data_IF_683613535138
#
_entry.id   IF_683613535138
#
_cell.length_a   1.000
_cell.length_b   1.000
_cell.length_c   1.000
_cell.angle_alpha   90.00
_cell.angle_beta   90.00
_cell.angle_gamma   90.00
#
_symmetry.space_group_name_H-M   'P 1'
#
loop_
_entity.id
_entity.type
_entity.pdbx_description
1 polymer ?
#
# COMPACT_ATOMS: atom_id res chain seq x y z
N UNK A 1 -14.11 23.46 -6.40
CA UNK A 1 -12.80 23.73 -5.36
C UNK A 1 -11.29 24.05 -5.76
N UNK A 2 -10.56 24.35 -4.79
CA UNK A 2 -9.67 24.74 -5.49
C UNK A 2 -8.39 23.66 -5.68
N UNK A 3 -8.11 23.92 -6.93
CA UNK A 3 -6.59 22.97 -7.26
C UNK A 3 -6.04 22.87 -6.65
N UNK A 4 -5.57 22.52 -5.91
CA UNK A 4 -3.99 22.28 -4.28
C UNK A 4 -2.39 22.21 -5.69
N UNK A 5 -2.08 23.72 -6.04
CA UNK A 5 -1.33 24.13 -7.19
C UNK A 5 0.17 23.44 -6.98
N UNK A 6 0.41 22.39 -5.80
CA UNK A 6 1.57 21.57 -5.65
C UNK A 6 0.95 20.75 -6.83
N UNK A 7 0.39 20.14 -6.92
CA UNK A 7 0.36 19.31 -8.03
C UNK A 7 0.58 19.11 -9.42
N UNK A 8 0.87 20.57 -9.78
CA UNK A 8 1.52 21.06 -11.04
C UNK A 8 2.72 21.46 -10.87
N UNK A 9 3.25 21.53 -9.81
CA UNK A 9 4.50 22.36 -9.82
C UNK A 9 5.41 21.07 -9.04
N UNK A 10 6.91 20.89 -9.55
CA UNK A 10 8.17 20.40 -9.58
C UNK A 10 8.24 20.26 -8.48
N UNK A 11 8.81 19.13 -7.04
CA UNK A 11 9.14 19.59 -5.64
C UNK A 11 9.93 20.28 -5.33
N UNK A 12 10.89 20.23 -6.13
CA UNK A 12 11.89 21.17 -6.30
C UNK A 12 11.62 23.03 -5.97
N UNK A 13 10.66 23.36 -6.64
CA UNK A 13 10.04 24.77 -6.60
C UNK A 13 8.47 24.42 -5.67
N UNK A 14 8.45 24.01 -4.93
CA UNK A 14 7.38 23.88 -3.91
C UNK A 14 7.65 24.90 -2.26
N UNK A 15 6.52 25.93 -3.04
CA UNK A 15 6.58 27.04 -1.49
C UNK A 15 6.79 26.14 -0.21
N UNK A 16 6.88 26.85 0.86
CA UNK A 16 6.61 26.18 1.88
C UNK A 16 5.19 25.71 2.32
N UNK A 17 3.98 26.46 1.57
CA UNK A 17 2.88 26.15 1.96
C UNK A 17 2.78 25.01 1.18
N UNK A 18 3.18 24.31 -0.44
CA UNK A 18 3.11 23.45 -1.16
C UNK A 18 3.89 22.40 -0.17
N UNK A 19 4.70 22.20 0.30
CA UNK A 19 5.37 21.67 1.13
C UNK A 19 4.08 21.20 2.59
N UNK A 20 3.48 22.16 3.01
CA UNK A 20 2.54 21.83 3.90
C UNK A 20 1.18 21.04 3.19
N UNK A 21 0.65 21.70 2.24
CA UNK A 21 -0.40 20.57 1.29
C UNK A 21 0.36 19.45 1.14
N UNK A 22 1.17 19.28 0.77
CA UNK A 22 1.15 17.66 -0.05
C UNK A 22 1.55 16.70 1.71
N UNK A 23 2.34 17.20 2.67
CA UNK A 23 1.75 16.99 4.07
C UNK A 23 0.41 16.17 4.31
N UNK A 24 -0.02 17.25 4.16
CA UNK A 24 -1.68 17.03 4.95
C UNK A 24 -2.49 16.43 3.38
N UNK A 25 -2.28 16.35 2.65
CA UNK A 25 -2.67 15.42 1.44
C UNK A 25 -2.54 13.83 2.12
N UNK A 26 -0.53 13.84 2.24
CA UNK A 26 -0.02 12.52 2.52
C UNK A 26 -0.78 11.89 4.13
N UNK A 27 -1.40 13.20 5.04
CA UNK A 27 -1.92 12.46 5.92
C UNK A 27 -3.40 11.69 5.74
N UNK A 28 -4.06 12.50 4.57
CA UNK A 28 -5.95 12.34 4.45
C UNK A 28 -5.75 10.99 3.61
N UNK A 29 -4.50 10.75 2.59
CA UNK A 29 -4.52 9.87 1.70
C UNK A 29 -3.94 8.30 2.56
N UNK A 30 -2.76 8.71 3.37
CA UNK A 30 -2.12 7.59 3.44
C UNK A 30 -2.59 7.52 5.05
N UNK A 31 -3.60 8.27 5.40
CA UNK A 31 -4.22 8.02 6.97
C UNK A 31 -2.97 7.85 8.65
N UNK A 32 -1.95 8.76 7.62
CA UNK A 32 -0.73 9.20 8.64
C UNK A 32 -1.42 9.95 9.67
N UNK A 33 -0.46 9.64 10.93
CA UNK A 33 -1.15 10.19 12.30
C UNK A 33 0.06 11.61 12.30
N UNK A 34 -1.19 12.65 12.09
CA UNK A 34 -0.52 13.90 12.07
C UNK A 34 -0.21 14.37 13.26
N UNK A 35 -0.55 13.44 14.44
CA UNK A 35 0.67 13.65 15.86
C UNK A 35 2.00 12.98 15.65
N UNK A 36 2.39 12.13 14.64
CA UNK A 36 3.88 11.91 14.64
C UNK A 36 4.76 12.64 13.61
N UNK A 37 4.32 13.50 12.99
CA UNK A 37 5.10 14.93 12.22
C UNK A 37 5.23 15.79 12.70
N UNK A 38 6.17 16.11 12.67
CA UNK A 38 6.53 17.46 13.61
C UNK A 38 6.60 18.50 12.24
N UNK A 39 5.37 18.95 12.49
CA UNK A 39 5.62 20.40 11.42
C UNK A 39 6.19 21.80 11.05
N UNK A 40 7.14 21.61 12.57
CA UNK A 40 8.18 22.83 12.71
C UNK A 40 9.39 22.10 12.14
N UNK A 41 9.50 20.66 11.67
CA UNK A 41 10.41 20.32 11.17
C UNK A 41 10.37 20.27 9.12
N UNK A 42 9.03 20.20 8.53
CA UNK A 42 8.70 20.77 7.40
C UNK A 42 8.83 21.87 7.02
N UNK A 43 8.46 23.13 8.02
CA UNK A 43 8.33 24.34 7.61
C UNK A 43 9.60 24.81 7.01
N UNK A 44 9.78 24.23 5.84
CA UNK A 44 10.64 24.69 4.69
C UNK A 44 10.17 24.22 3.03
N UNK A 45 11.38 25.15 2.18
CA UNK A 45 10.65 24.66 0.70
C UNK A 45 10.79 23.58 -0.01
N UNK A 46 10.23 23.69 -0.79
CA UNK A 46 11.02 22.20 -1.96
C UNK A 46 12.17 21.99 -2.23
N UNK A 47 12.76 22.52 -2.54
CA UNK A 47 14.27 22.87 -2.46
C UNK A 47 15.01 21.57 -1.54
N UNK A 48 14.90 22.43 -0.16
CA UNK A 48 15.16 22.12 1.26
C UNK A 48 14.97 20.91 1.53
N UNK A 49 13.57 20.29 1.69
CA UNK A 49 12.51 19.35 1.69
C UNK A 49 13.47 18.02 0.25
N UNK A 50 13.59 18.32 -0.84
CA UNK A 50 14.22 17.25 -1.83
C UNK A 50 15.46 16.88 -1.46
N UNK A 51 16.47 17.87 -0.61
CA UNK A 51 17.86 17.66 -0.31
C UNK A 51 17.80 16.98 1.32
N UNK A 52 17.00 17.08 2.01
CA UNK A 52 16.72 16.10 3.12
C UNK A 52 16.92 14.45 2.74
N UNK A 53 17.76 14.07 3.57
CA UNK A 53 18.02 12.53 3.69
C UNK A 53 16.88 11.87 4.09
N UNK A 54 16.80 10.40 4.12
CA UNK A 54 16.39 9.68 4.81
C UNK A 54 16.18 9.54 6.37
N UNK A 55 17.05 9.79 6.83
CA UNK A 55 17.23 9.84 8.16
C UNK A 55 16.98 10.97 8.66
N UNK A 56 16.58 12.06 8.07
CA UNK A 56 16.43 13.61 8.46
C UNK A 56 15.08 13.76 8.73
N UNK A 57 14.06 12.66 7.51
CA UNK A 57 12.75 12.60 7.49
C UNK A 57 12.42 11.60 8.87
N UNK A 58 13.21 10.59 8.62
CA UNK A 58 12.92 9.55 10.02
C UNK A 58 12.66 10.24 11.70
N UNK A 59 13.82 11.43 11.39
CA UNK A 59 13.83 11.99 12.72
C UNK A 59 12.65 13.40 13.13
N UNK A 60 12.15 13.33 11.65
CA UNK A 60 11.40 14.72 11.98
C UNK A 60 9.60 13.71 11.92
N UNK A 61 9.40 13.03 11.51
CA UNK A 61 7.95 12.03 11.41
C UNK A 61 7.98 10.71 11.61
N UNK A 62 9.11 10.09 12.55
CA UNK A 62 9.57 8.65 13.00
C UNK A 62 9.04 7.94 11.99
N UNK A 63 8.61 6.84 11.94
CA UNK A 63 8.27 5.55 10.81
C UNK A 63 7.11 6.09 9.53
N UNK A 64 6.88 7.48 9.95
CA UNK A 64 6.24 8.46 8.87
C UNK A 64 6.83 8.61 8.19
N UNK A 65 8.43 9.12 8.12
CA UNK A 65 9.87 9.69 7.34
C UNK A 65 9.99 9.25 6.26
N UNK A 66 9.83 7.78 6.54
CA UNK A 66 10.51 6.70 5.70
C UNK A 66 9.81 6.83 4.08
N UNK A 67 8.10 7.10 4.78
CA UNK A 67 6.85 6.59 3.74
C UNK A 67 7.18 7.81 2.61
N UNK A 68 7.14 9.15 3.70
CA UNK A 68 6.73 10.48 3.08
C UNK A 68 8.33 10.72 2.43
N UNK A 69 9.70 10.29 2.51
CA UNK A 69 11.08 10.17 1.70
C UNK A 69 10.67 9.50 0.59
N UNK A 70 10.12 8.02 0.59
CA UNK A 70 9.43 7.68 -0.65
C UNK A 70 8.38 8.46 -1.31
N UNK A 71 7.55 8.79 -1.14
CA UNK A 71 6.63 9.38 -1.95
C UNK A 71 7.15 10.88 -2.66
N UNK A 72 7.81 11.01 -1.87
CA UNK A 72 8.89 12.66 -2.06
C UNK A 72 9.34 12.26 -3.70
N UNK A 73 9.98 11.26 -3.36
CA UNK A 73 10.94 10.85 -4.30
C UNK A 73 10.22 10.11 -5.45
N UNK A 74 9.50 9.37 -5.47
CA UNK A 74 8.64 9.07 -6.44
C UNK A 74 7.87 10.27 -7.16
N UNK A 75 7.85 11.15 -6.60
CA UNK A 75 7.02 12.29 -7.40
C UNK A 75 7.78 13.01 -8.01
N UNK A 76 9.36 13.33 -7.50
CA UNK A 76 10.80 13.49 -8.32
C UNK A 76 10.67 13.34 -9.41
N UNK A 77 10.74 11.80 -9.04
CA UNK A 77 11.27 10.82 -10.72
C UNK A 77 10.02 10.51 -11.68
N UNK A 78 9.00 10.61 -11.41
CA UNK A 78 7.67 10.00 -12.26
C UNK A 78 6.56 11.55 -12.07
N UNK A 79 6.75 12.20 -11.77
CA UNK A 79 5.29 13.09 -11.14
C UNK A 79 4.04 12.63 -10.47
N UNK A 80 2.91 13.35 -10.60
CA UNK A 80 2.23 12.68 -9.49
C UNK A 80 0.86 12.00 -10.23
N UNK A 81 1.15 12.07 -11.30
CA UNK A 81 0.49 11.01 -12.34
C UNK A 81 0.44 9.81 -11.21
N UNK A 82 1.38 9.35 -10.47
CA UNK A 82 1.72 8.18 -9.74
C UNK A 82 0.38 8.13 -8.88
N UNK A 83 -0.48 9.09 -8.39
CA UNK A 83 -1.52 9.55 -7.67
C UNK A 83 -3.42 8.66 -8.39
N UNK A 84 -2.87 9.40 -9.59
CA UNK A 84 -3.97 10.18 -10.52
C UNK A 84 -5.10 8.46 -11.03
N UNK A 85 -4.47 7.17 -11.02
CA UNK A 85 -5.34 6.76 -11.33
C UNK A 85 -6.96 6.00 -10.32
N UNK A 86 -7.47 6.84 -9.59
CA UNK A 86 -8.43 6.60 -8.05
C UNK A 86 -9.60 7.25 -8.20
N UNK A 87 -9.21 8.00 -8.95
CA UNK A 87 -10.92 8.63 -9.16
C UNK A 87 -11.52 9.28 -10.30
N UNK A 88 -12.12 8.55 -11.11
CA UNK A 88 -13.44 8.86 -11.79
C UNK A 88 -14.30 7.49 -12.26
N UNK A 89 -15.42 7.41 -11.36
CA UNK A 89 -16.80 6.79 -11.54
C UNK A 89 -17.53 7.16 -10.93
N UNK A 90 -17.80 8.25 -11.56
CA UNK A 90 -20.05 9.09 -10.67
C UNK A 90 -20.22 7.86 -10.98
N UNK A 91 -21.31 7.34 -9.83
CA UNK A 91 -22.66 6.52 -10.44
C UNK A 91 -23.29 7.31 -10.55
N UNK A 92 -24.11 7.48 -11.46
CA UNK A 92 -26.18 8.14 -11.68
C UNK A 92 -26.56 7.64 -11.35
N UNK A 93 -27.58 8.20 -10.30
CA UNK A 93 -28.86 7.98 -9.25
C UNK A 93 -29.67 7.40 -10.98
N UNK A 94 -30.67 6.17 -10.63
CA UNK A 94 -32.10 5.90 -10.77
C UNK A 94 -32.32 5.01 -10.50
N UNK A 95 -33.08 5.17 -9.33
CA UNK A 95 -34.98 5.24 -8.30
C UNK A 95 -35.18 3.79 -8.26
N UNK A 96 -35.78 3.23 -7.28
CA UNK A 96 -36.78 2.60 -6.84
C UNK A 96 -36.60 1.25 -6.16
N UNK A 97 -37.50 0.46 -5.37
CA UNK A 97 -37.95 1.23 -4.07
C UNK A 97 -37.80 -0.42 -3.42
N UNK A 98 -37.98 -0.03 -1.42
CA UNK A 98 -38.94 -0.72 -0.69
C UNK A 98 -38.23 -2.00 -0.12
N UNK A 99 -37.56 -2.27 0.92
CA UNK A 99 -38.81 -2.92 2.10
C UNK A 99 -38.07 -3.20 3.23
N UNK A 100 -38.17 -2.17 4.19
CA UNK A 100 -38.09 -2.89 5.92
C UNK A 100 -38.98 -4.09 6.25
N UNK A 101 -38.00 -4.76 7.21
CA UNK A 101 -38.71 -5.28 7.99
C UNK A 101 -37.56 -6.01 9.19
N UNK A 102 -37.47 -5.80 10.09
CA UNK A 102 -37.39 -6.50 11.91
C UNK A 102 -37.42 -7.61 11.79
N UNK A 103 -36.34 -8.89 13.00
CA UNK A 103 -36.29 -7.88 14.17
C UNK A 103 -35.79 -9.18 14.84
N UNK A 104 -35.24 -8.53 16.15
CA UNK A 104 -35.02 -8.54 17.73
C UNK A 104 -34.32 -10.05 18.10
N UNK A 105 -33.30 -9.87 19.51
CA UNK A 105 -32.82 -10.18 20.24
C UNK A 105 -32.27 -11.68 20.41
N UNK A 106 -31.18 -11.59 21.22
CA UNK A 106 -30.87 -12.51 22.34
C UNK A 106 -29.30 -12.23 22.85
N UNK A 107 -28.50 -11.55 23.86
CA UNK A 107 -28.50 -11.94 24.72
C UNK A 107 -26.92 -12.54 25.54
N UNK A 108 -26.13 -11.50 26.39
CA UNK A 108 -24.82 -11.26 26.91
C UNK A 108 -24.38 -12.92 27.02
N UNK A 109 -23.07 -13.50 27.56
CA UNK A 109 -21.93 -12.70 28.23
C UNK A 109 -20.70 -13.37 27.49
N UNK A 110 -19.34 -12.97 28.25
CA UNK A 110 -17.92 -13.16 28.49
C UNK A 110 -17.41 -13.89 27.51
N UNK A 111 -16.17 -13.39 27.36
CA UNK A 111 -15.26 -14.48 27.41
C UNK A 111 -13.98 -13.67 26.23
N UNK A 112 -13.38 -13.25 27.34
CA UNK A 112 -11.35 -13.58 26.83
C UNK A 112 -10.84 -12.23 25.30
N UNK A 113 -11.14 -11.06 25.50
CA UNK A 113 -9.64 -10.12 25.13
C UNK A 113 -8.63 -11.03 24.99
N UNK A 114 -7.78 -11.60 24.83
CA UNK A 114 -6.27 -11.91 24.81
C UNK A 114 -5.71 -11.44 23.17
N UNK A 115 -4.36 -10.71 23.87
CA UNK A 115 -3.45 -10.48 22.67
C UNK A 115 -3.65 -9.31 21.63
N UNK A 116 -3.52 -7.78 21.84
CA UNK A 116 -2.62 -6.59 21.37
C UNK A 116 -1.31 -7.45 20.55
N UNK A 117 -1.42 -7.72 19.14
CA UNK A 117 -0.23 -7.40 18.21
C UNK A 117 -0.24 -6.48 16.92
N UNK A 118 0.46 -5.37 16.97
CA UNK A 118 0.21 -4.69 16.25
C UNK A 118 -0.36 -4.84 15.20
N UNK A 119 -1.59 -4.10 15.11
CA UNK A 119 -2.54 -3.23 13.45
C UNK A 119 -1.56 -2.46 12.91
N UNK A 120 -0.96 -2.85 12.15
CA UNK A 120 0.32 -2.34 10.82
C UNK A 120 -1.46 -2.03 9.88
N UNK A 121 -1.03 -0.64 9.16
CA UNK A 121 -1.76 -0.27 8.45
C UNK A 121 -1.17 -1.18 6.61
N UNK A 122 -2.31 -2.56 6.91
CA UNK A 122 -2.05 -3.45 5.78
C UNK A 122 -2.68 -2.78 4.60
N UNK A 123 -4.00 -1.77 4.81
CA UNK A 123 -4.54 -1.27 3.51
C UNK A 123 -4.01 -0.78 2.50
N UNK A 124 -2.76 0.24 2.92
CA UNK A 124 -2.43 0.47 1.80
C UNK A 124 -1.05 -0.12 1.05
N UNK A 125 -0.91 -1.82 1.55
CA UNK A 125 0.26 -2.33 0.83
C UNK A 125 -0.09 -2.77 -0.59
N UNK A 126 1.43 -2.76 -1.21
CA UNK A 126 0.80 -3.16 -2.91
C UNK A 126 0.59 -4.25 -2.84
N UNK A 127 0.28 -5.28 -4.02
CA UNK A 127 0.30 -6.63 -4.46
C UNK A 127 1.31 -7.33 -4.19
N UNK A 128 2.74 -6.79 -4.41
CA UNK A 128 3.71 -7.78 -4.38
C UNK A 128 4.44 -7.85 -3.27
N UNK A 129 4.11 -6.73 -2.41
CA UNK A 129 4.26 -6.86 -0.87
C UNK A 129 3.56 -7.95 -0.09
N UNK A 130 1.98 -7.74 -0.26
CA UNK A 130 1.24 -8.43 0.43
C UNK A 130 2.16 -9.57 -0.09
N UNK A 131 1.98 -10.57 -0.87
CA UNK A 131 2.80 -11.78 -1.45
C UNK A 131 4.05 -11.89 -0.90
N UNK A 132 5.02 -10.74 -0.52
CA UNK A 132 6.06 -11.20 -0.05
C UNK A 132 5.96 -11.17 1.53
N UNK A 133 5.27 -10.15 2.35
CA UNK A 133 5.02 -10.64 3.60
C UNK A 133 3.98 -11.81 3.91
N UNK A 134 3.02 -12.44 3.08
CA UNK A 134 2.40 -13.87 3.50
C UNK A 134 3.43 -15.10 3.20
N UNK A 135 4.87 -14.40 2.22
CA UNK A 135 5.55 -16.26 1.81
C UNK A 135 6.89 -15.68 3.25
N UNK A 136 6.76 -14.61 3.68
CA UNK A 136 7.45 -14.40 5.19
C UNK A 136 7.23 -14.99 6.54
N UNK A 137 5.61 -14.66 6.46
CA UNK A 137 4.54 -14.83 7.72
C UNK A 137 4.21 -16.37 7.30
N UNK A 138 4.88 -17.62 7.78
CA UNK A 138 4.25 -18.87 7.17
C UNK A 138 3.04 -19.50 8.57
N UNK A 139 3.19 -18.62 9.75
CA UNK A 139 1.70 -18.86 10.33
C UNK A 139 0.35 -17.84 9.55
N UNK A 140 0.36 -16.39 9.16
CA UNK A 140 -0.19 -16.25 7.95
C UNK A 140 -0.91 -16.99 6.91
N UNK A 141 0.46 -17.76 5.96
CA UNK A 141 0.15 -18.36 4.63
C UNK A 141 -0.71 -19.23 4.43
N UNK A 142 -0.79 -20.10 5.92
CA UNK A 142 -1.87 -21.67 5.82
C UNK A 142 -1.49 -21.99 4.32
N UNK A 143 -0.39 -22.12 3.59
CA UNK A 143 0.20 -23.24 2.45
C UNK A 143 -0.63 -22.62 1.27
N UNK A 144 -0.46 -21.06 1.39
CA UNK A 144 -1.09 -20.20 0.07
C UNK A 144 -0.44 -20.03 -1.24
N UNK A 145 0.65 -19.92 -0.47
CA UNK A 145 2.18 -19.37 -1.19
C UNK A 145 3.39 -20.21 -0.28
N UNK A 146 4.09 -20.68 -1.61
CA UNK A 146 5.36 -21.61 -1.05
C UNK A 146 6.52 -20.99 -1.92
N UNK A 147 7.21 -21.26 -1.26
CA UNK A 147 9.07 -20.67 -2.01
C UNK A 147 9.08 -22.13 -2.91
N UNK A 148 9.61 -22.15 -3.82
CA UNK A 148 10.01 -23.14 -5.21
C UNK A 148 11.69 -22.76 -4.71
N UNK A 149 12.14 -21.50 -4.81
CA UNK A 149 13.51 -21.55 -4.65
C UNK A 149 13.59 -20.11 -4.33
N UNK A 150 14.17 -20.23 -2.61
CA UNK A 150 13.92 -18.81 -1.84
C UNK A 150 15.05 -17.81 -1.68
N UNK A 151 16.08 -18.70 -2.41
CA UNK A 151 17.64 -18.02 -2.57
C UNK A 151 17.79 -16.94 -4.37
N UNK A 152 16.79 -17.63 -5.12
CA UNK A 152 16.14 -16.90 -6.38
C UNK A 152 14.86 -15.99 -6.52
N UNK A 153 14.16 -16.42 -5.07
CA UNK A 153 13.11 -15.44 -5.13
C UNK A 153 12.03 -16.10 -5.91
N UNK A 154 12.03 -17.10 -5.86
CA UNK A 154 11.04 -18.23 -6.83
C UNK A 154 10.26 -18.69 -6.19
N UNK A 155 8.74 -18.46 -6.19
CA UNK A 155 7.56 -18.66 -5.77
C UNK A 155 5.95 -19.68 -6.60
N UNK A 156 5.58 -20.31 -5.75
CA UNK A 156 4.47 -20.64 -6.33
C UNK A 156 2.98 -20.40 -5.74
N UNK A 157 2.36 -19.99 -6.55
CA UNK A 157 0.55 -19.70 -5.95
C UNK A 157 0.24 -21.52 -6.08
N UNK A 158 -0.12 -22.09 -4.82
CA UNK A 158 -0.98 -23.20 -4.39
C UNK A 158 -2.04 -22.95 -4.02
N UNK A 159 -2.85 -22.16 -3.15
CA UNK A 159 -4.29 -21.57 -2.91
C UNK A 159 -4.69 -20.51 -3.47
N UNK A 160 -4.75 -20.77 -5.50
CA UNK A 160 -5.26 -19.48 -6.13
C UNK A 160 -6.34 -18.37 -5.31
N UNK A 161 -7.48 -19.14 -5.29
CA UNK A 161 -8.79 -18.82 -4.74
C UNK A 161 -8.73 -18.00 -3.19
N UNK A 162 -7.61 -18.63 -1.97
CA UNK A 162 -7.56 -18.49 -0.83
C UNK A 162 -6.57 -16.93 -1.21
N UNK A 163 -5.27 -16.66 -1.87
CA UNK A 163 -4.86 -15.59 -2.30
C UNK A 163 -5.55 -14.07 -2.75
N UNK A 164 -6.87 -14.41 -3.64
CA UNK A 164 -7.32 -13.57 -3.78
C UNK A 164 -8.67 -12.97 -3.35
N UNK A 165 -9.09 -14.29 -2.31
CA UNK A 165 -9.72 -13.85 -1.36
C UNK A 165 -9.11 -13.16 -0.15
N UNK A 166 -8.06 -13.54 0.20
CA UNK A 166 -7.30 -12.27 1.41
C UNK A 166 -7.15 -11.38 1.12
N UNK A 167 -6.32 -11.38 -0.34
CA UNK A 167 -6.22 -9.68 -0.65
C UNK A 167 -7.35 -8.90 -1.27
N UNK A 168 -8.60 -9.69 -1.60
CA UNK A 168 -9.75 -8.92 -1.44
C UNK A 168 -10.05 -8.42 -0.17
N UNK A 169 -10.39 -9.20 0.30
CA UNK A 169 -10.62 -8.85 2.22
C UNK A 169 -9.81 -7.56 2.37
N UNK A 170 -8.43 -7.63 2.16
CA UNK A 170 -7.68 -6.54 2.71
C UNK A 170 -7.44 -5.17 2.28
N UNK A 171 -7.92 -5.06 0.94
CA UNK A 171 -8.80 -3.91 -0.22
C UNK A 171 -9.63 -3.74 0.09
N UNK A 172 -10.72 -4.54 1.27
CA UNK A 172 -12.04 -4.32 0.67
C UNK A 172 -12.62 -4.39 -0.34
N UNK A 173 -12.01 -5.33 -1.06
CA UNK A 173 -12.82 -5.87 -2.51
C UNK A 173 -13.28 -7.29 -2.52
N UNK A 174 -14.69 -7.70 -2.20
CA UNK A 174 -15.10 -8.68 -2.42
C UNK A 174 -15.49 -9.13 -3.56
N UNK A 175 -15.28 -8.71 -4.59
CA UNK A 175 -15.08 -9.06 -6.04
C UNK A 175 -14.15 -9.68 -6.98
N UNK A 176 -12.65 -9.03 -5.60
CA UNK A 176 -11.61 -9.93 -6.08
C UNK A 176 -11.16 -11.21 -6.44
N UNK A 177 -10.52 -11.86 -7.54
CA UNK A 177 -10.85 -13.07 -8.31
C UNK A 177 -9.00 -13.34 -8.65
N UNK A 178 -8.97 -14.77 -8.49
CA UNK A 178 -7.28 -15.08 -9.58
C UNK A 178 -7.00 -14.27 -10.53
N UNK A 179 -7.81 -14.37 -11.30
CA UNK A 179 -7.74 -13.73 -13.01
C UNK A 179 -7.52 -12.69 -12.57
N UNK A 180 -8.20 -11.68 -12.05
CA UNK A 180 -7.76 -9.94 -11.79
C UNK A 180 -6.74 -10.08 -10.74
N UNK A 181 -6.21 -10.57 -9.63
CA UNK A 181 -5.10 -10.69 -9.17
C UNK A 181 -3.80 -10.82 -9.69
N UNK A 182 -4.14 -11.65 -10.75
CA UNK A 182 -2.82 -12.75 -11.89
C UNK A 182 -2.76 -11.41 -12.48
N UNK A 183 -3.50 -10.59 -13.13
CA UNK A 183 -3.57 -9.39 -14.14
C UNK A 183 -2.18 -8.39 -13.33
N UNK A 184 -2.55 -8.06 -12.08
CA UNK A 184 -1.62 -7.06 -10.99
C UNK A 184 -0.31 -7.54 -11.81
N UNK A 185 -0.45 -9.10 -11.12
CA UNK A 185 0.98 -9.71 -11.39
C UNK A 185 1.51 -9.18 -12.46
N UNK A 186 1.16 -10.05 -13.44
CA UNK A 186 1.75 -9.61 -14.85
C UNK A 186 1.90 -8.71 -15.14
N UNK A 187 1.50 -7.32 -14.75
CA UNK A 187 1.81 -5.96 -15.01
C UNK A 187 3.06 -6.00 -14.53
N UNK A 188 3.84 -5.82 -13.22
CA UNK A 188 5.07 -6.03 -12.58
C UNK A 188 6.16 -6.93 -13.12
N UNK A 189 6.10 -7.69 -14.65
CA UNK A 189 6.85 -7.38 -15.58
C UNK A 189 7.67 -6.55 -16.02
N UNK A 190 6.93 -5.31 -16.55
CA UNK A 190 7.09 -4.23 -17.05
C UNK A 190 7.94 -3.61 -16.25
N UNK A 191 7.88 -3.23 -14.84
CA UNK A 191 8.37 -2.78 -13.82
C UNK A 191 9.34 -3.35 -13.23
N UNK A 192 9.78 -4.59 -13.30
CA UNK A 192 11.16 -5.17 -12.82
C UNK A 192 10.32 -5.58 -11.24
N UNK A 193 9.28 -5.40 -10.93
CA UNK A 193 9.22 -5.66 -9.75
C UNK A 193 9.12 -7.48 -9.60
N UNK A 194 8.52 -8.21 -10.40
CA UNK A 194 8.29 -9.70 -10.75
C UNK A 194 8.59 -9.88 -12.53
N UNK A 195 9.63 -11.22 -12.28
CA UNK A 195 10.29 -11.72 -13.52
C UNK A 195 9.15 -13.15 -14.06
N UNK A 196 9.18 -12.77 -15.38
CA UNK A 196 8.03 -14.63 -16.19
C UNK A 196 9.01 -15.34 -15.46
N UNK A 197 8.16 -16.63 -15.18
CA UNK A 197 8.46 -18.02 -14.99
C UNK A 197 7.74 -18.48 -15.53
N UNK A 198 8.10 -19.45 -17.09
CA UNK A 198 7.38 -20.29 -18.12
C UNK A 198 6.84 -20.96 -17.47
N UNK A 199 6.11 -21.16 -16.13
CA UNK A 199 5.57 -22.51 -15.48
C UNK A 199 4.10 -21.57 -14.64
N UNK A 200 3.25 -22.64 -14.91
CA UNK A 200 1.96 -22.32 -14.68
C UNK A 200 1.71 -21.79 -12.65
N UNK A 201 1.27 -20.65 -12.15
CA UNK A 201 1.22 -19.92 -10.61
C UNK A 201 2.66 -20.37 -10.22
N UNK A 202 3.61 -20.15 -11.11
CA UNK A 202 5.12 -19.65 -10.55
C UNK A 202 5.16 -18.51 -10.94
N UNK A 203 6.15 -17.79 -9.91
CA UNK A 203 6.49 -16.46 -10.33
C UNK A 203 7.69 -16.03 -9.57
N UNK A 204 8.87 -15.45 -10.11
CA UNK A 204 9.96 -14.54 -9.28
C UNK A 204 10.08 -13.65 -8.99
N UNK A 205 10.66 -12.74 -7.59
CA UNK A 205 10.62 -11.61 -7.55
C UNK A 205 11.68 -11.04 -7.99
N UNK A 206 11.53 -9.58 -8.64
CA UNK A 206 12.40 -9.19 -9.64
C UNK A 206 13.70 -8.36 -8.65
N UNK A 207 14.68 -7.67 -9.92
CA UNK A 207 15.10 -7.14 -9.01
C UNK A 207 14.70 -6.00 -8.50
N UNK A 208 13.72 -5.04 -8.80
CA UNK A 208 13.12 -4.29 -8.31
C UNK A 208 12.06 -4.51 -6.73
N UNK A 209 12.14 -5.48 -6.62
CA UNK A 209 11.27 -6.15 -5.21
C UNK A 209 12.53 -6.50 -4.35
N UNK A 210 11.96 -5.79 -3.10
CA UNK A 210 13.01 -5.87 -1.58
C UNK A 210 12.14 -6.60 -0.72
N UNK A 211 12.86 -6.56 0.13
CA UNK A 211 12.59 -7.32 1.71
C UNK A 211 12.64 -9.05 1.33
N UNK A 212 12.54 -9.60 0.21
CA UNK A 212 12.19 -11.21 0.23
C UNK A 212 13.58 -11.53 0.44
N UNK A 213 14.90 -10.89 0.28
CA UNK A 213 16.15 -11.78 0.11
C UNK A 213 16.79 -12.13 1.62
N UNK A 214 17.37 -13.16 1.61
CA UNK A 214 17.63 -13.56 3.21
C UNK A 214 19.17 -12.35 2.92
N UNK A 215 19.03 -11.64 4.79
CA UNK A 215 19.90 -10.85 4.43
C UNK A 215 21.74 -11.74 4.59
N UNK A 216 22.42 -11.50 3.60
CA UNK A 216 23.81 -12.41 3.61
C UNK A 216 24.38 -11.88 4.93
N UNK A 217 24.50 -12.56 5.84
CA UNK A 217 25.34 -12.35 7.17
C UNK A 217 26.64 -12.58 6.47
#
# INVERSE_FOLDING_TARGET
ESYSFWTSIHPEYWSKHNVCEWLQFCCDQYKLDANCISFSHFNINGLQLCNMTQEEFLDAAGICGEYLYFILQSIRMHGISFFTDAEETKPSLKDFPAREKACMRAGSINGQECHSHGRTNLQNSHLWEFVRDLLLSPEENGGILEWEDRGQGIFRVVKSEALAKMWGQRKKNDRMTYEKLSRALRYYYKTGILERVDRRLVYKFGKNAHGWQESKI
#
